data_IF_667066762886
#
_entry.id   IF_667066762886
#
_cell.length_a   1.000
_cell.length_b   1.000
_cell.length_c   1.000
_cell.angle_alpha   90.00
_cell.angle_beta   90.00
_cell.angle_gamma   90.00
#
_symmetry.space_group_name_H-M   'P 1'
#
loop_
_entity.id
_entity.type
_entity.pdbx_description
1 polymer ?
#
# COMPACT_ATOMS: atom_id res chain seq x y z
N UNK A 1 -4.32 -2.57 -21.26
CA UNK A 1 -3.06 -3.74 -20.39
C UNK A 1 -3.53 -2.80 -18.68
N UNK A 2 -3.88 -3.32 -17.86
CA UNK A 2 -3.70 -2.88 -16.52
C UNK A 2 -2.57 -3.69 -15.59
N UNK A 3 -2.15 -2.76 -14.95
CA UNK A 3 -1.02 -3.29 -13.81
C UNK A 3 -1.02 -3.65 -12.26
N UNK A 4 -0.83 -4.26 -11.63
CA UNK A 4 -1.65 -4.56 -10.42
C UNK A 4 -0.26 -4.73 -9.40
N UNK A 5 -0.38 -4.84 -8.13
CA UNK A 5 0.86 -5.40 -7.66
C UNK A 5 0.16 -5.52 -5.81
N UNK A 6 0.32 -6.98 -5.60
CA UNK A 6 -0.28 -7.49 -4.24
C UNK A 6 0.23 -6.43 -3.34
N UNK A 7 0.94 -5.57 -3.22
CA UNK A 7 1.12 -4.88 -2.00
C UNK A 7 0.12 -3.72 -1.83
N UNK A 8 -0.05 -3.17 -3.32
CA UNK A 8 -1.09 -2.08 -3.40
C UNK A 8 -2.69 -2.50 -3.85
N UNK A 9 -3.43 -3.41 -3.68
CA UNK A 9 -4.27 -4.51 -4.28
C UNK A 9 -5.84 -3.35 -4.41
N UNK A 10 -5.36 -2.47 -4.03
CA UNK A 10 -6.69 -1.26 -4.60
C UNK A 10 -6.24 -0.17 -5.90
N UNK A 11 -4.50 -0.84 -5.92
CA UNK A 11 -4.17 0.30 -7.42
C UNK A 11 -3.79 -0.30 -8.38
N UNK A 12 -4.60 0.18 -9.35
CA UNK A 12 -4.51 -1.05 -10.69
C UNK A 12 -4.08 0.08 -11.60
N UNK A 13 -2.79 0.47 -11.85
CA UNK A 13 -2.32 1.33 -13.24
C UNK A 13 -2.78 1.17 -14.62
N UNK A 14 -2.54 1.83 -15.27
CA UNK A 14 -3.05 1.47 -16.84
C UNK A 14 -2.50 2.63 -17.75
N UNK A 15 -1.91 2.65 -18.78
CA UNK A 15 -1.90 3.59 -20.00
C UNK A 15 -3.32 3.45 -20.59
N UNK A 16 -3.74 4.92 -20.04
CA UNK A 16 -5.34 5.47 -20.90
C UNK A 16 -4.85 6.09 -21.77
N UNK A 17 -5.45 5.87 -23.06
CA UNK A 17 -6.19 6.46 -24.21
C UNK A 17 -6.06 8.35 -23.82
N UNK A 18 -5.83 9.16 -24.62
CA UNK A 18 -5.78 10.31 -24.17
C UNK A 18 -6.84 10.79 -25.65
N UNK A 19 -8.00 11.21 -25.51
CA UNK A 19 -8.69 11.41 -26.48
C UNK A 19 -8.00 12.87 -27.21
N UNK A 20 -9.00 13.08 -28.53
CA UNK A 20 -9.00 14.28 -28.99
C UNK A 20 -9.41 15.27 -28.91
N UNK A 21 -10.58 15.19 -27.37
CA UNK A 21 -10.72 16.23 -26.42
C UNK A 21 -9.30 16.55 -25.47
N UNK A 22 -8.42 15.91 -25.51
CA UNK A 22 -7.45 15.46 -24.54
C UNK A 22 -7.78 15.46 -23.72
N UNK A 23 -8.77 14.69 -23.01
CA UNK A 23 -9.19 13.53 -21.88
C UNK A 23 -8.51 12.40 -22.04
N UNK A 24 -7.98 12.23 -20.77
CA UNK A 24 -7.08 10.93 -20.76
C UNK A 24 -8.65 9.80 -20.07
N UNK A 25 -8.75 8.39 -21.19
CA UNK A 25 -9.88 8.05 -20.84
C UNK A 25 -9.76 7.33 -19.57
N UNK A 26 -11.14 6.60 -18.85
CA UNK A 26 -11.29 6.13 -17.60
C UNK A 26 -10.73 4.99 -17.45
N UNK A 27 -10.43 3.87 -18.56
CA UNK A 27 -9.50 2.87 -18.41
C UNK A 27 -9.18 2.51 -19.24
N UNK A 28 -7.79 1.31 -19.48
CA UNK A 28 -7.38 1.09 -21.02
C UNK A 28 -8.00 0.54 -21.78
N UNK A 29 -9.57 0.09 -21.87
CA UNK A 29 -10.05 -0.21 -22.91
C UNK A 29 -10.64 0.42 -23.93
N UNK A 30 -10.98 1.87 -23.18
CA UNK A 30 -11.72 2.84 -24.14
C UNK A 30 -10.67 3.67 -25.28
N UNK A 31 -10.39 2.83 -26.11
CA UNK A 31 -9.87 3.31 -27.43
C UNK A 31 -10.81 3.74 -28.28
N UNK A 32 -10.82 4.96 -29.37
CA UNK A 32 -11.00 5.51 -30.26
C UNK A 32 -10.40 4.84 -31.56
N UNK A 33 -10.49 5.42 -32.43
CA UNK A 33 -9.49 4.92 -33.74
C UNK A 33 -8.70 5.79 -33.76
N UNK A 34 -8.80 7.27 -32.88
CA UNK A 34 -8.53 8.70 -33.24
C UNK A 34 -7.63 9.13 -31.69
N UNK A 35 -7.66 8.29 -30.86
CA UNK A 35 -6.99 8.79 -29.99
C UNK A 35 -5.47 9.28 -30.10
N UNK A 36 -4.97 10.18 -29.58
CA UNK A 36 -3.91 11.35 -29.90
C UNK A 36 -2.16 10.65 -29.06
N UNK A 37 -2.25 9.93 -28.06
CA UNK A 37 -1.89 9.16 -27.10
C UNK A 37 -2.10 8.66 -25.67
N UNK A 38 -1.04 8.41 -24.88
CA UNK A 38 -1.19 7.22 -23.70
C UNK A 38 -1.21 8.95 -22.80
N UNK A 39 -1.26 8.12 -21.48
CA UNK A 39 -1.32 8.84 -20.20
C UNK A 39 -1.38 7.98 -19.09
N UNK A 40 -0.19 8.31 -18.09
CA UNK A 40 -0.49 6.89 -16.87
C UNK A 40 -1.64 7.51 -15.95
N UNK A 41 -2.39 6.31 -15.64
CA UNK A 41 -3.96 6.62 -14.70
C UNK A 41 -3.94 5.26 -13.88
N UNK A 42 -4.27 5.54 -12.54
CA UNK A 42 -4.93 4.68 -11.49
C UNK A 42 -6.00 4.68 -11.37
N UNK A 43 -6.96 3.65 -11.07
CA UNK A 43 -7.96 2.98 -10.26
C UNK A 43 -8.10 4.35 -9.08
N UNK A 44 -7.26 4.51 -8.82
CA UNK A 44 -8.08 5.32 -7.51
C UNK A 44 -7.97 7.08 -8.14
N UNK A 45 -7.85 7.36 -9.24
CA UNK A 45 -8.48 8.79 -9.69
C UNK A 45 -6.90 9.78 -9.89
N UNK A 46 -5.81 8.95 -9.81
CA UNK A 46 -4.26 9.42 -9.89
C UNK A 46 -4.01 9.01 -11.58
N UNK A 47 -3.51 10.88 -12.01
CA UNK A 47 -3.14 10.63 -13.25
C UNK A 47 -1.60 11.58 -13.40
N UNK A 48 -0.95 10.77 -14.27
CA UNK A 48 0.53 11.74 -14.53
C UNK A 48 0.47 12.65 -15.51
N UNK A 49 0.65 14.28 -14.87
CA UNK A 49 0.74 15.11 -15.85
C UNK A 49 1.45 15.02 -17.32
N UNK A 50 2.02 14.27 -17.63
CA UNK A 50 3.07 13.58 -18.97
C UNK A 50 2.21 13.19 -20.12
N UNK A 51 1.93 13.41 -20.95
CA UNK A 51 1.14 12.63 -21.98
C UNK A 51 2.22 11.83 -23.21
N UNK A 52 2.15 10.89 -23.45
CA UNK A 52 3.19 9.95 -24.30
C UNK A 52 2.39 9.86 -25.52
N UNK A 53 3.26 9.62 -26.69
CA UNK A 53 2.88 9.54 -28.12
C UNK A 53 1.75 8.06 -28.33
N UNK A 54 0.77 8.04 -29.20
CA UNK A 54 -0.07 7.04 -30.10
C UNK A 54 0.70 5.90 -30.34
N UNK A 55 1.55 5.32 -29.63
CA UNK A 55 2.63 4.34 -30.08
C UNK A 55 2.85 3.20 -28.87
N UNK A 56 3.57 1.77 -29.35
CA UNK A 56 3.67 0.78 -28.34
C UNK A 56 4.51 0.91 -27.00
N UNK A 57 5.57 2.10 -27.88
CA UNK A 57 6.77 3.09 -27.22
C UNK A 57 6.21 3.91 -25.86
N UNK A 58 5.31 4.47 -26.40
CA UNK A 58 4.45 5.38 -25.62
C UNK A 58 3.32 4.74 -24.41
N UNK A 59 2.97 3.59 -24.62
CA UNK A 59 2.49 2.96 -23.73
C UNK A 59 3.07 2.22 -22.88
N UNK A 60 4.05 1.84 -23.02
CA UNK A 60 5.28 1.69 -22.11
C UNK A 60 5.77 2.39 -20.96
N UNK A 61 5.96 3.70 -21.93
CA UNK A 61 6.37 4.98 -20.77
C UNK A 61 5.38 4.80 -19.95
N UNK A 62 3.94 5.21 -20.20
CA UNK A 62 2.94 5.45 -19.65
C UNK A 62 3.20 4.72 -17.98
N UNK A 63 3.40 3.17 -18.59
CA UNK A 63 3.28 1.92 -17.55
C UNK A 63 4.55 2.26 -16.64
N UNK A 64 5.67 2.84 -17.33
CA UNK A 64 6.66 2.90 -16.42
C UNK A 64 6.79 4.17 -15.53
N UNK A 65 6.11 5.46 -15.77
CA UNK A 65 5.63 6.32 -15.20
C UNK A 65 4.39 5.98 -13.92
N UNK A 66 3.49 5.28 -13.94
CA UNK A 66 3.09 4.71 -12.84
C UNK A 66 3.67 3.89 -12.04
N UNK A 67 4.24 3.09 -12.47
CA UNK A 67 5.36 2.28 -11.64
C UNK A 67 5.90 3.29 -10.73
N UNK A 68 7.02 4.14 -11.54
CA UNK A 68 7.78 4.82 -10.81
C UNK A 68 7.24 5.94 -10.27
N UNK A 69 5.87 6.76 -10.22
CA UNK A 69 5.52 8.16 -9.96
C UNK A 69 4.44 7.57 -8.67
N UNK A 70 3.81 6.39 -8.86
CA UNK A 70 3.00 6.42 -8.01
C UNK A 70 2.85 4.88 -7.18
N UNK A 71 2.68 3.97 -7.80
CA UNK A 71 3.05 2.43 -7.08
C UNK A 71 4.39 2.87 -6.62
N UNK A 72 5.75 3.12 -6.73
CA UNK A 72 6.69 2.69 -6.01
C UNK A 72 6.96 3.48 -4.53
N UNK A 73 6.46 4.94 -4.39
CA UNK A 73 5.93 5.01 -2.79
C UNK A 73 4.88 4.60 -2.31
N UNK A 74 4.02 3.80 -3.30
CA UNK A 74 2.46 3.48 -2.62
C UNK A 74 3.19 1.97 -1.28
N UNK A 75 3.81 1.01 -2.45
CA UNK A 75 4.76 0.27 -2.00
C UNK A 75 5.68 -0.06 -0.84
N UNK A 76 6.40 1.32 -0.99
CA UNK A 76 7.63 1.54 0.16
C UNK A 76 6.91 2.15 1.63
N UNK A 77 5.53 2.46 1.24
CA UNK A 77 4.73 3.27 2.60
C UNK A 77 3.86 1.82 3.06
N UNK A 78 3.35 0.70 2.09
CA UNK A 78 2.55 -0.80 2.49
C UNK A 78 3.18 -1.56 3.01
N UNK A 79 2.48 -2.26 3.69
CA UNK A 79 3.50 -3.50 4.18
C UNK A 79 3.05 -4.87 2.77
N UNK A 80 4.02 -5.49 2.46
CA UNK A 80 3.82 -6.71 1.52
C UNK A 80 2.94 -7.49 1.68
N UNK A 81 2.16 -7.79 0.69
CA UNK A 81 1.03 -8.22 0.47
C UNK A 81 0.94 -9.78 1.54
N UNK A 82 2.38 -10.30 0.90
CA UNK A 82 2.57 -11.86 1.56
C UNK A 82 2.41 -11.70 2.81
N UNK A 83 2.71 -11.17 3.52
CA UNK A 83 2.77 -10.58 4.94
C UNK A 83 1.53 -10.37 5.28
N UNK A 84 0.51 -9.45 4.89
CA UNK A 84 -0.80 -9.28 5.43
C UNK A 84 -1.86 -10.96 4.96
N UNK A 85 -1.36 -11.44 3.63
CA UNK A 85 -2.09 -12.45 3.78
C UNK A 85 -1.51 -13.71 4.68
N UNK A 86 -0.47 -13.95 5.02
CA UNK A 86 -0.12 -14.61 5.74
C UNK A 86 -0.42 -14.13 8.05
N UNK A 87 -0.97 -12.92 7.65
CA UNK A 87 -1.29 -12.43 9.02
C UNK A 87 -2.70 -12.75 9.24
N UNK A 88 -3.93 -12.45 8.26
CA UNK A 88 -5.26 -12.48 7.92
C UNK A 88 -5.23 -14.54 8.55
N UNK A 89 -4.29 -15.22 7.79
CA UNK A 89 -4.60 -16.88 7.54
C UNK A 89 -4.20 -17.20 9.11
N UNK A 90 -3.46 -16.35 9.47
CA UNK A 90 -3.35 -16.97 11.01
C UNK A 90 -4.33 -16.67 12.45
N UNK A 91 -5.06 -15.36 12.09
CA UNK A 91 -6.29 -14.46 12.55
C UNK A 91 -7.27 -15.96 12.56
N UNK A 92 -7.19 -16.45 11.05
CA UNK A 92 -8.56 -17.22 10.68
C UNK A 92 -8.02 -18.13 11.11
N UNK A 93 -7.20 -19.20 10.98
CA UNK A 93 -6.95 -20.17 12.09
C UNK A 93 -6.99 -19.73 13.45
N UNK A 94 -6.37 -18.81 14.26
CA UNK A 94 -6.45 -19.03 16.07
C UNK A 94 -8.53 -18.62 15.87
N UNK A 95 -9.05 -18.30 15.36
CA UNK A 95 -10.70 -17.97 15.18
C UNK A 95 -11.23 -19.15 15.10
N UNK A 96 -10.78 -20.47 14.24
CA UNK A 96 -11.08 -21.29 14.31
C UNK A 96 -10.26 -22.99 15.42
N UNK A 97 -9.25 -21.85 15.91
CA UNK A 97 -9.03 -22.79 17.01
C UNK A 97 -9.56 -22.48 18.27
N UNK A 98 -10.03 -21.55 18.20
CA UNK A 98 -10.72 -21.04 19.95
C UNK A 98 -11.83 -21.32 19.83
N UNK A 99 -12.56 -22.02 18.98
CA UNK A 99 -14.04 -22.59 18.42
C UNK A 99 -13.67 -24.28 19.26
N UNK A 100 -12.89 -24.95 18.88
CA UNK A 100 -12.30 -26.25 19.26
C UNK A 100 -11.72 -26.20 19.88
N UNK A 101 -10.83 -25.93 20.53
CA UNK A 101 -9.77 -25.62 21.56
C UNK A 101 -9.17 -24.38 22.49
N UNK A 102 -10.10 -24.01 23.36
CA UNK A 102 -10.31 -22.63 23.32
C UNK A 102 -8.99 -22.11 24.61
N UNK A 103 -8.98 -22.90 24.82
CA UNK A 103 -7.34 -23.32 26.09
C UNK A 103 -6.15 -22.92 25.45
N UNK A 104 -6.10 -23.71 24.17
CA UNK A 104 -5.02 -24.06 23.66
C UNK A 104 -4.47 -22.40 22.66
N UNK A 105 -6.03 -21.75 21.77
CA UNK A 105 -6.51 -20.42 21.65
C UNK A 105 -5.50 -19.80 22.48
N UNK A 106 -5.89 -19.75 23.62
CA UNK A 106 -4.95 -18.29 24.86
C UNK A 106 -3.96 -18.57 24.71
N UNK A 107 -3.60 -19.51 25.07
CA UNK A 107 -1.82 -19.84 25.19
C UNK A 107 -1.19 -19.80 24.00
N UNK A 108 -1.59 -19.61 22.80
CA UNK A 108 -0.69 -19.25 21.29
C UNK A 108 -1.47 -17.22 21.56
N UNK A 109 -2.86 -16.76 21.83
CA UNK A 109 -2.87 -15.32 21.50
C UNK A 109 -2.11 -14.57 22.86
N UNK A 110 -1.90 -15.57 24.23
CA UNK A 110 -0.73 -14.74 25.05
C UNK A 110 1.08 -14.85 24.33
N UNK A 111 1.41 -15.59 23.79
CA UNK A 111 2.43 -15.70 22.78
C UNK A 111 2.09 -14.74 21.74
N UNK A 112 1.42 -14.39 21.05
CA UNK A 112 1.34 -13.69 19.75
C UNK A 112 1.09 -12.12 20.54
N UNK A 113 0.96 -12.03 21.89
CA UNK A 113 1.19 -10.16 22.29
C UNK A 113 2.12 -10.45 22.99
N UNK A 114 2.87 -11.03 23.32
CA UNK A 114 4.11 -11.07 24.17
C UNK A 114 5.58 -10.54 23.13
N UNK A 115 5.58 -11.33 21.88
CA UNK A 115 6.37 -10.81 20.97
C UNK A 115 5.68 -9.62 20.04
N UNK A 116 4.41 -9.02 20.33
CA UNK A 116 3.33 -8.22 19.10
C UNK A 116 4.35 -7.17 19.65
N UNK A 117 3.95 -7.26 20.91
CA UNK A 117 4.51 -5.80 21.65
C UNK A 117 6.04 -5.38 21.56
N UNK A 118 6.90 -6.64 21.50
CA UNK A 118 8.17 -6.35 21.54
C UNK A 118 8.71 -5.53 20.22
N UNK A 119 8.02 -6.28 19.11
CA UNK A 119 8.17 -6.05 17.72
C UNK A 119 7.66 -4.01 17.09
N UNK A 120 6.88 -4.23 17.92
CA UNK A 120 5.92 -2.83 17.92
C UNK A 120 6.99 -1.75 18.26
N UNK A 121 7.28 -1.81 19.57
CA UNK A 121 8.41 -0.97 19.90
C UNK A 121 9.38 -0.89 19.13
N UNK A 122 9.94 -2.26 18.75
CA UNK A 122 11.64 -2.17 17.26
C UNK A 122 11.40 -1.41 16.53
N UNK A 123 10.07 -1.35 16.31
CA UNK A 123 9.06 -0.59 14.56
C UNK A 123 9.38 0.93 15.10
N UNK A 124 8.58 1.22 16.15
CA UNK A 124 8.59 2.50 16.12
C UNK A 124 9.81 3.16 16.66
N UNK A 125 11.03 2.71 17.38
CA UNK A 125 12.55 3.26 17.41
C UNK A 125 13.05 3.31 15.58
N UNK A 126 12.79 2.47 14.97
CA UNK A 126 12.80 2.61 13.89
C UNK A 126 12.58 3.61 12.83
N UNK A 127 11.36 3.53 12.99
CA UNK A 127 10.55 4.61 12.57
C UNK A 127 10.87 6.06 12.87
N UNK A 128 10.96 6.08 14.11
CA UNK A 128 11.68 7.20 14.72
C UNK A 128 13.20 7.59 14.45
N UNK A 129 14.41 6.67 14.21
CA UNK A 129 15.89 7.18 13.59
C UNK A 129 15.77 7.32 12.17
N UNK A 130 14.21 6.63 11.68
CA UNK A 130 14.71 7.07 10.17
C UNK A 130 13.93 8.63 9.71
N UNK A 131 13.77 8.94 10.95
CA UNK A 131 13.29 10.80 10.59
C UNK A 131 11.43 10.50 10.79
N UNK A 132 10.84 9.27 10.97
CA UNK A 132 9.30 9.82 10.70
C UNK A 132 8.40 10.54 11.82
N UNK A 133 7.68 11.03 11.72
CA UNK A 133 7.32 12.34 12.88
C UNK A 133 5.92 11.58 13.71
N UNK A 134 6.37 11.87 14.99
CA UNK A 134 4.76 11.42 16.17
C UNK A 134 3.39 11.53 15.31
N UNK A 135 3.16 12.62 14.21
CA UNK A 135 2.23 12.30 13.19
C UNK A 135 2.22 10.79 12.29
N UNK A 136 3.36 10.81 12.17
CA UNK A 136 3.28 9.55 10.88
C UNK A 136 3.37 7.83 11.48
N UNK A 137 3.87 8.23 12.63
CA UNK A 137 3.36 6.87 13.34
C UNK A 137 2.08 7.07 13.99
N UNK A 138 1.74 7.84 14.29
CA UNK A 138 0.02 7.93 14.49
C UNK A 138 -0.52 6.97 13.00
N UNK A 139 -0.24 7.81 12.53
CA UNK A 139 -1.41 7.36 11.09
C UNK A 139 -1.08 6.21 10.82
N UNK A 140 -0.04 5.32 10.86
CA UNK A 140 0.53 4.28 10.69
C UNK A 140 -0.58 2.86 11.53
N UNK A 141 -0.43 3.81 12.53
CA UNK A 141 -1.29 2.64 14.14
C UNK A 141 -2.49 3.14 14.18
N UNK A 142 -3.23 4.09 13.29
CA UNK A 142 -4.28 4.49 13.31
C UNK A 142 -5.25 5.38 15.06
N UNK A 143 -3.95 5.62 15.03
CA UNK A 143 -4.60 6.67 17.04
C UNK A 143 -3.82 8.08 16.39
N UNK A 144 -4.42 8.76 17.46
CA UNK A 144 -3.60 9.89 17.65
C UNK A 144 -2.15 10.48 17.78
N UNK A 145 -1.27 11.69 17.24
CA UNK A 145 -0.01 12.10 17.65
C UNK A 145 0.16 12.00 19.18
N UNK A 146 -0.89 12.66 19.90
CA UNK A 146 -0.87 12.52 21.51
C UNK A 146 -0.47 11.51 21.79
N UNK A 147 -1.18 10.20 21.64
CA UNK A 147 -1.41 8.82 22.68
C UNK A 147 -0.07 7.71 21.66
N UNK A 148 0.08 7.99 20.42
CA UNK A 148 1.44 7.31 20.13
C UNK A 148 2.93 8.10 20.90
N UNK A 149 2.44 9.47 20.60
CA UNK A 149 3.53 10.04 21.69
C UNK A 149 3.54 9.73 22.88
N UNK A 150 2.78 9.93 23.69
CA UNK A 150 2.81 8.86 25.56
C UNK A 150 2.90 7.43 25.60
N UNK A 151 2.70 6.79 24.56
CA UNK A 151 2.46 5.34 24.47
C UNK A 151 4.38 5.02 24.15
N UNK A 152 4.82 5.44 23.23
CA UNK A 152 6.60 5.80 23.15
C UNK A 152 7.61 6.14 23.48
N UNK A 153 7.67 7.36 23.81
CA UNK A 153 8.18 8.42 24.74
C UNK A 153 9.52 7.93 25.30
N UNK A 154 8.92 7.08 26.20
CA UNK A 154 10.54 5.95 26.71
C UNK A 154 11.16 5.40 25.98
N UNK A 155 11.16 5.34 24.53
CA UNK A 155 12.07 4.46 23.28
C UNK A 155 12.25 5.67 22.68
N UNK A 156 12.26 6.47 22.45
CA UNK A 156 13.02 7.82 21.82
C UNK A 156 14.44 8.36 22.46
N UNK A 157 14.79 7.77 23.46
CA UNK A 157 15.75 8.20 23.93
C UNK A 157 16.67 7.47 24.18
N UNK A 158 17.12 6.13 23.39
CA UNK A 158 18.17 5.43 23.74
C UNK A 158 18.94 5.28 22.30
#
# INVERSE_FOLDING_TARGET
MTFESPDIPDHKGFAAPVLPTGEPAPSAEAFTRTFVGYQAACSCEWTDRRRFPATPEGAKEAEYRWWSRHAAPLMAAAPPGELVAKSNLLCERIVKLAAERPLAALTLLSQVESWQRTLLDQAVTRAREAGASWAQVGEAMGISKQSAHERFRTHANS
#
